data_IF_604700043369
#
_entry.id   IF_604700043369
#
_cell.length_a   1.000
_cell.length_b   1.000
_cell.length_c   1.000
_cell.angle_alpha   90.00
_cell.angle_beta   90.00
_cell.angle_gamma   90.00
#
_symmetry.space_group_name_H-M   'P 1'
#
loop_
_entity.id
_entity.type
_entity.pdbx_description
1 polymer ?
#
# COMPACT_ATOMS: atom_id res chain seq x y z
N UNK A 1 16.51 -9.01 7.64
CA UNK A 1 15.68 -7.59 7.20
C UNK A 1 13.97 -7.83 7.09
N UNK A 2 13.35 -7.78 7.66
CA UNK A 2 11.95 -8.33 7.63
C UNK A 2 11.28 -6.28 6.42
N UNK A 3 11.33 -6.91 5.45
CA UNK A 3 10.83 -6.19 4.10
C UNK A 3 9.40 -6.29 4.64
N UNK A 4 8.47 -5.57 5.17
CA UNK A 4 7.47 -5.01 5.61
C UNK A 4 7.03 -4.45 4.30
N UNK A 5 6.10 -4.88 3.96
CA UNK A 5 5.41 -4.39 2.38
C UNK A 5 4.07 -5.23 2.16
N UNK A 6 3.23 -4.22 1.59
CA UNK A 6 1.88 -4.45 1.55
C UNK A 6 1.43 -5.16 0.39
N UNK A 7 2.59 -5.58 -0.27
CA UNK A 7 2.66 -6.07 -2.08
C UNK A 7 2.40 -7.29 -2.18
N UNK A 8 1.11 -7.82 -2.85
CA UNK A 8 0.26 -8.81 -3.33
C UNK A 8 0.96 -9.51 -4.20
N UNK A 9 1.98 -9.20 -4.54
CA UNK A 9 2.82 -9.59 -6.25
C UNK A 9 1.46 -8.73 -7.37
N UNK A 10 0.82 -8.48 -6.97
CA UNK A 10 0.02 -7.60 -8.04
C UNK A 10 0.46 -6.26 -8.29
N UNK A 11 0.92 -5.90 -9.85
CA UNK A 11 1.58 -4.49 -9.93
C UNK A 11 0.55 -3.94 -11.46
N UNK A 12 -0.81 -3.50 -10.93
CA UNK A 12 -1.90 -3.14 -11.88
C UNK A 12 -2.21 -1.47 -11.55
N UNK A 13 -1.55 -0.47 -11.82
CA UNK A 13 -2.01 0.96 -11.44
C UNK A 13 -3.10 1.26 -12.61
N UNK A 14 -4.47 1.57 -11.40
CA UNK A 14 -5.09 2.02 -12.14
C UNK A 14 -5.42 3.65 -12.66
N UNK A 15 -5.78 4.15 -13.65
CA UNK A 15 -5.61 5.01 -14.62
C UNK A 15 -6.53 6.23 -13.82
N UNK A 16 -7.61 5.65 -13.78
CA UNK A 16 -8.52 6.78 -12.85
C UNK A 16 -7.85 7.05 -11.53
N UNK A 17 -7.53 6.24 -10.51
CA UNK A 17 -6.99 6.71 -9.49
C UNK A 17 -5.88 6.77 -9.04
N UNK A 18 -4.58 6.28 -10.18
CA UNK A 18 -3.53 6.62 -9.71
C UNK A 18 -2.50 5.45 -8.71
N UNK A 19 -3.57 4.72 -8.30
CA UNK A 19 -3.53 3.54 -7.13
C UNK A 19 -2.95 2.28 -7.90
N UNK A 20 -2.67 1.56 -7.35
CA UNK A 20 -1.93 -0.14 -7.45
C UNK A 20 -3.04 -0.46 -7.06
N UNK A 21 -3.87 -1.44 -7.77
CA UNK A 21 -5.13 -2.55 -7.27
C UNK A 21 -4.74 -3.30 -6.21
N UNK A 22 -3.78 -3.82 -6.07
CA UNK A 22 -3.36 -5.00 -5.23
C UNK A 22 -2.68 -4.46 -3.70
N UNK A 23 -2.23 -3.25 -3.60
CA UNK A 23 -1.34 -2.52 -2.77
C UNK A 23 -2.03 -1.23 -2.34
N UNK A 24 -2.51 -0.67 -3.23
CA UNK A 24 -3.21 0.90 -3.01
C UNK A 24 -2.26 1.67 -3.22
N UNK A 25 -0.73 1.47 -3.44
CA UNK A 25 0.22 2.63 -2.96
C UNK A 25 0.49 2.95 -4.64
N UNK A 26 0.67 4.27 -4.91
CA UNK A 26 1.17 4.90 -6.37
C UNK A 26 2.57 4.30 -7.03
N UNK A 27 2.70 4.79 -8.48
CA UNK A 27 4.22 4.61 -8.92
C UNK A 27 5.38 5.12 -8.12
N UNK A 28 5.00 5.87 -7.82
CA UNK A 28 6.30 6.58 -6.92
C UNK A 28 6.69 5.95 -6.18
N UNK A 29 5.90 5.46 -4.62
CA UNK A 29 6.08 4.55 -3.63
C UNK A 29 6.65 3.70 -4.05
N UNK A 30 5.70 2.73 -5.17
CA UNK A 30 6.22 1.57 -5.33
C UNK A 30 7.78 1.84 -5.14
N UNK A 31 8.43 2.42 -6.26
CA UNK A 31 9.58 3.02 -7.39
C UNK A 31 10.83 3.39 -5.82
N UNK A 32 10.43 4.16 -4.91
CA UNK A 32 10.92 4.42 -3.85
C UNK A 32 10.91 3.83 -2.80
N UNK A 33 10.35 2.83 -2.42
CA UNK A 33 9.79 1.87 -1.68
C UNK A 33 11.12 0.99 -0.63
N UNK A 34 12.56 0.76 -1.77
CA UNK A 34 13.86 0.45 -1.03
C UNK A 34 14.44 1.40 0.04
N UNK A 35 14.11 3.02 -0.42
CA UNK A 35 14.91 4.12 -0.17
C UNK A 35 14.46 4.75 1.35
N UNK A 36 12.84 4.50 1.09
CA UNK A 36 12.37 4.90 2.23
C UNK A 36 12.48 4.21 3.78
N UNK A 37 12.36 5.33 4.70
CA UNK A 37 12.71 5.02 5.82
C UNK A 37 11.58 3.96 6.63
N UNK A 38 12.25 2.96 7.82
CA UNK A 38 11.13 1.99 8.30
C UNK A 38 9.49 3.54 8.56
N UNK A 39 9.55 4.09 9.32
CA UNK A 39 8.81 5.32 9.91
C UNK A 39 8.14 6.00 8.65
N UNK A 40 8.73 6.20 7.33
CA UNK A 40 8.22 6.83 6.36
C UNK A 40 7.15 5.31 5.47
N UNK A 41 7.74 4.01 5.46
CA UNK A 41 6.45 2.96 5.34
C UNK A 41 5.90 2.63 5.80
N UNK A 42 5.75 2.81 7.57
CA UNK A 42 4.66 2.87 8.26
C UNK A 42 3.53 4.02 8.15
N UNK A 43 4.06 5.26 7.52
CA UNK A 43 3.00 6.57 7.38
C UNK A 43 2.51 6.05 6.07
N UNK A 44 2.63 5.58 5.09
CA UNK A 44 2.29 5.28 3.96
C UNK A 44 0.74 4.10 4.21
N UNK A 45 1.75 3.05 4.70
CA UNK A 45 0.87 1.53 4.75
C UNK A 45 -0.51 2.37 5.96
N UNK A 46 -0.65 2.99 6.86
CA UNK A 46 -1.60 3.25 7.37
C UNK A 46 -2.78 4.38 6.87
N UNK A 47 -2.59 5.10 5.34
CA UNK A 47 -3.02 5.75 4.31
C UNK A 47 -3.69 4.74 3.63
N UNK A 48 -3.44 3.21 3.08
CA UNK A 48 -3.79 2.89 2.03
C UNK A 48 -4.67 2.44 1.70
N UNK A 49 -5.62 1.91 3.07
CA UNK A 49 -6.75 1.55 3.19
C UNK A 49 -7.99 2.55 3.06
N UNK A 50 -7.84 4.19 3.79
CA UNK A 50 -8.61 4.89 3.06
C UNK A 50 -8.18 5.65 1.82
N UNK A 51 -7.61 5.34 1.22
CA UNK A 51 -7.25 5.97 -0.01
C UNK A 51 -7.72 5.20 -0.78
N UNK A 52 -7.88 3.48 -0.99
CA UNK A 52 -8.77 2.14 -1.57
C UNK A 52 -9.99 3.00 -1.23
N UNK A 53 -9.95 2.73 0.04
CA UNK A 53 -12.00 2.60 0.32
C UNK A 53 -12.32 4.02 -0.15
N UNK A 54 -11.81 5.60 -0.49
CA UNK A 54 -11.99 6.63 -1.17
C UNK A 54 -11.92 6.88 -2.42
N UNK A 55 -11.24 5.95 -2.95
CA UNK A 55 -11.05 5.04 -4.38
C UNK A 55 -12.21 4.32 -4.66
N UNK A 56 -12.95 3.91 -4.29
CA UNK A 56 -14.05 2.88 -4.42
C UNK A 56 -13.67 1.75 -4.35
N UNK A 57 -12.29 1.12 -4.38
CA UNK A 57 -11.55 -0.08 -4.62
C UNK A 57 -11.42 -0.98 -4.08
N UNK A 58 -11.65 -2.16 -3.69
CA UNK A 58 -11.41 -3.49 -3.52
C UNK A 58 -10.78 -3.17 -2.54
N UNK A 59 -10.54 -3.33 -0.99
CA UNK A 59 -9.66 -3.87 -0.48
C UNK A 59 -8.50 -5.32 0.51
N UNK A 60 -7.64 -5.73 -0.46
CA UNK A 60 -7.11 -6.53 -0.33
C UNK A 60 -6.99 -6.80 1.74
N UNK A 61 -7.66 -8.55 1.59
CA UNK A 61 -7.52 -8.49 2.81
C UNK A 61 -5.80 -8.53 3.85
N UNK A 62 -5.01 -8.66 2.88
CA UNK A 62 -3.35 -9.02 2.95
C UNK A 62 -3.35 -7.25 4.10
N UNK A 63 -4.01 -6.01 3.13
CA UNK A 63 -3.29 -4.63 3.76
C UNK A 63 -4.16 -4.87 4.88
N UNK A 64 -5.21 -5.16 5.33
CA UNK A 64 -6.25 -5.30 6.06
C UNK A 64 -5.20 -5.52 7.28
N UNK A 65 -4.74 -6.97 7.10
CA UNK A 65 -4.16 -7.74 8.19
C UNK A 65 -3.06 -7.20 8.73
N UNK A 66 -2.47 -6.58 7.95
CA UNK A 66 -1.26 -5.74 8.19
C UNK A 66 -1.39 -4.57 9.31
N UNK A 67 -2.26 -3.95 9.03
CA UNK A 67 -2.93 -2.60 10.49
C UNK A 67 -3.19 -3.23 11.42
N UNK A 68 -3.79 -4.58 11.46
CA UNK A 68 -3.98 -4.71 12.86
C UNK A 68 -2.82 -5.34 13.91
N UNK A 69 -2.38 -6.05 12.83
CA UNK A 69 -0.82 -6.74 13.46
C UNK A 69 0.40 -5.80 13.91
N UNK A 70 0.24 -4.18 13.33
CA UNK A 70 1.31 -3.18 13.85
C UNK A 70 0.90 -2.68 14.73
N UNK A 71 0.05 -2.95 15.56
CA UNK A 71 -0.27 -2.34 17.24
C UNK A 71 0.30 -3.24 17.69
#
# INVERSE_FOLDING_TARGET
>A
MSYESPCIAVCVISHETGLCRGCGRTRQEISDWATLTPEERATIMTTLVQRMTNAGMKVSPALVRWLEVCC
#
